data_IF_495106131157
#
_entry.id   IF_495106131157
#
_cell.length_a   1.000
_cell.length_b   1.000
_cell.length_c   1.000
_cell.angle_alpha   90.00
_cell.angle_beta   90.00
_cell.angle_gamma   90.00
#
_symmetry.space_group_name_H-M   'P 1'
#
loop_
_entity.id
_entity.type
_entity.pdbx_description
1 polymer ?
#
# COMPACT_ATOMS: atom_id res chain seq x y z
N UNK A 1 8.87 -19.15 -4.21
CA UNK A 1 8.17 -19.84 -2.95
C UNK A 1 8.17 -19.31 -1.20
N UNK A 2 8.83 -18.39 -0.88
CA UNK A 2 8.05 -17.56 0.10
C UNK A 2 6.98 -16.60 -0.41
N UNK A 3 6.85 -16.36 -1.38
CA UNK A 3 5.88 -15.59 -1.87
C UNK A 3 4.51 -16.20 -2.10
N UNK A 4 4.86 -17.33 -3.05
CA UNK A 4 3.27 -18.16 -3.28
C UNK A 4 2.59 -18.65 -1.62
N UNK A 5 3.57 -18.59 -1.09
CA UNK A 5 2.72 -19.17 0.69
C UNK A 5 2.27 -18.17 1.35
N UNK A 6 2.79 -16.50 1.54
CA UNK A 6 2.35 -15.71 1.30
C UNK A 6 0.97 -15.50 0.99
N UNK A 7 0.90 -15.51 -0.38
CA UNK A 7 -0.07 -15.72 -1.40
C UNK A 7 -1.48 -16.28 -0.88
N UNK A 8 -1.22 -17.73 -0.56
CA UNK A 8 -1.93 -18.37 -0.24
C UNK A 8 -2.48 -18.44 1.06
N UNK A 9 -1.43 -17.78 1.79
CA UNK A 9 -2.02 -18.01 3.37
C UNK A 9 -2.82 -16.25 3.36
N UNK A 10 -3.12 -15.59 2.67
CA UNK A 10 -3.95 -14.26 2.41
C UNK A 10 -5.15 -14.16 1.53
N UNK A 11 -4.90 -15.75 0.64
CA UNK A 11 -6.27 -16.39 0.13
C UNK A 11 -7.05 -16.76 1.19
N UNK A 12 -6.45 -17.98 1.74
CA UNK A 12 -7.39 -18.48 2.86
C UNK A 12 -7.83 -17.85 3.75
N UNK A 13 -7.46 -16.57 3.89
CA UNK A 13 -8.05 -15.76 5.40
C UNK A 13 -9.06 -14.58 4.72
N UNK A 14 -8.92 -14.53 3.35
CA UNK A 14 -9.72 -13.68 2.49
C UNK A 14 -10.75 -12.91 2.92
N UNK A 15 -12.02 -14.14 3.40
CA UNK A 15 -13.63 -14.05 3.41
C UNK A 15 -13.41 -13.78 5.59
N UNK A 16 -12.34 -13.58 6.09
CA UNK A 16 -12.74 -13.90 7.42
C UNK A 16 -11.61 -12.68 7.95
N UNK A 17 -10.64 -12.21 6.76
CA UNK A 17 -10.14 -10.56 7.34
C UNK A 17 -9.86 -9.68 7.98
N UNK A 18 -11.23 -9.46 7.50
CA UNK A 18 -11.75 -8.06 8.62
C UNK A 18 -12.54 -7.78 9.74
N UNK A 19 -12.97 -9.50 10.01
CA UNK A 19 -14.18 -10.29 11.12
C UNK A 19 -13.39 -9.96 12.24
N UNK A 20 -11.71 -10.46 12.53
CA UNK A 20 -11.25 -10.81 13.79
C UNK A 20 -10.52 -9.46 14.14
N UNK A 21 -9.78 -9.53 15.77
CA UNK A 21 -9.15 -8.43 16.34
C UNK A 21 -8.07 -7.93 15.07
N UNK A 22 -7.41 -8.51 14.21
CA UNK A 22 -6.56 -8.20 13.08
C UNK A 22 -6.86 -7.33 12.43
N UNK A 23 -7.95 -7.92 11.61
CA UNK A 23 -8.94 -6.63 10.67
C UNK A 23 -9.67 -5.48 11.29
N UNK A 24 -9.82 -5.38 12.65
CA UNK A 24 -10.29 -3.93 13.27
C UNK A 24 -8.78 -2.99 13.28
N UNK A 25 -7.76 -4.03 13.40
CA UNK A 25 -6.52 -3.10 13.80
C UNK A 25 -6.24 -3.27 12.56
N UNK A 26 -6.13 -3.50 11.48
CA UNK A 26 -5.62 -3.49 10.41
C UNK A 26 -6.57 -1.80 9.56
N UNK A 27 -8.00 -1.93 9.62
CA UNK A 27 -9.02 -0.72 9.43
C UNK A 27 -8.59 0.25 10.15
N UNK A 28 -8.17 0.62 11.40
CA UNK A 28 -7.73 1.66 12.35
C UNK A 28 -6.68 2.19 11.31
N UNK A 29 -5.70 1.23 11.00
CA UNK A 29 -4.49 1.77 10.40
C UNK A 29 -4.73 2.49 8.76
N UNK A 30 -6.24 1.75 8.09
CA UNK A 30 -6.09 1.61 6.72
C UNK A 30 -6.60 3.39 7.21
N UNK A 31 -7.63 3.39 8.04
CA UNK A 31 -8.26 5.28 8.29
C UNK A 31 -7.11 5.72 8.66
N UNK A 32 -6.28 6.09 9.13
CA UNK A 32 -5.28 6.86 9.23
C UNK A 32 -4.38 6.92 8.21
N UNK A 33 -3.97 6.02 7.41
CA UNK A 33 -3.33 6.34 6.34
C UNK A 33 -4.04 7.25 4.95
N UNK A 34 -5.42 6.88 5.38
CA UNK A 34 -6.78 7.33 4.37
C UNK A 34 -6.32 8.99 4.73
N UNK A 35 -6.44 9.34 6.34
CA UNK A 35 -6.19 10.78 6.48
C UNK A 35 -4.59 11.25 6.10
N UNK A 36 -3.68 10.49 6.38
CA UNK A 36 -2.24 11.33 5.66
C UNK A 36 -2.15 11.16 4.33
N UNK A 37 -2.80 10.30 3.56
CA UNK A 37 -2.95 10.34 2.00
C UNK A 37 -3.70 11.58 1.70
N UNK A 38 -4.72 12.14 2.17
CA UNK A 38 -6.09 13.36 1.61
C UNK A 38 -5.08 14.41 2.13
N UNK A 39 -4.04 14.29 3.42
CA UNK A 39 -3.48 15.54 3.83
C UNK A 39 -2.05 16.04 2.55
N UNK A 40 -1.65 14.74 1.68
CA UNK A 40 -0.74 14.66 1.24
C UNK A 40 -1.05 15.25 -0.32
N UNK A 41 -2.03 14.56 -0.55
CA UNK A 41 -3.00 14.86 -1.80
C UNK A 41 -3.95 14.93 -1.63
N UNK A 42 -4.55 16.57 -0.92
CA UNK A 42 -5.92 16.90 -0.56
C UNK A 42 -7.27 16.53 -1.48
N UNK A 43 -6.79 17.16 -2.83
CA UNK A 43 -8.05 16.64 -4.01
C UNK A 43 -7.13 15.74 -5.03
N UNK A 44 -6.47 14.03 -4.76
CA UNK A 44 -6.60 13.34 -5.92
C UNK A 44 -7.95 12.57 -6.63
N UNK A 45 -7.74 12.79 -8.23
CA UNK A 45 -8.33 12.48 -8.70
C UNK A 45 -8.03 11.31 -9.27
N UNK A 46 -7.05 10.46 -9.26
CA UNK A 46 -6.68 9.44 -9.73
C UNK A 46 -5.94 8.27 -8.65
N UNK A 47 -6.57 7.39 -7.58
CA UNK A 47 -6.12 7.02 -6.62
C UNK A 47 -5.40 5.50 -7.09
N UNK A 48 -4.53 4.45 -6.60
CA UNK A 48 -3.59 3.88 -6.60
C UNK A 48 -3.46 3.07 -5.37
N UNK A 49 -4.18 1.86 -5.10
CA UNK A 49 -3.83 0.96 -3.99
C UNK A 49 -2.70 -0.42 -4.41
N UNK A 50 -1.81 0.01 -3.69
CA UNK A 50 -0.92 -1.45 -3.83
C UNK A 50 -0.71 -2.59 -2.77
N UNK A 51 -1.32 -3.58 -3.23
CA UNK A 51 -1.42 -4.42 -1.85
C UNK A 51 -2.57 -4.30 -1.24
N UNK A 52 -3.88 -3.88 -2.48
CA UNK A 52 -5.55 -3.35 -1.82
C UNK A 52 -5.79 -4.45 -0.31
N UNK A 53 -5.51 -5.67 -0.70
CA UNK A 53 -6.63 -6.67 -0.02
C UNK A 53 -7.25 -6.87 -0.01
N UNK A 54 -8.40 -6.56 0.90
CA UNK A 54 -10.02 -6.86 0.86
C UNK A 54 -10.76 -5.09 -0.09
N UNK A 55 -9.82 -4.11 -0.11
CA UNK A 55 -10.23 -2.87 -0.41
C UNK A 55 -10.25 -2.14 0.86
N UNK A 56 -10.84 -2.58 1.42
CA UNK A 56 -11.19 -1.44 3.13
C UNK A 56 -10.34 -0.05 2.60
N UNK A 57 -9.38 0.40 2.19
CA UNK A 57 -8.65 1.54 2.68
C UNK A 57 -9.14 2.38 1.04
N UNK A 58 -9.51 1.49 -0.01
CA UNK A 58 -10.07 2.33 -1.21
C UNK A 58 -11.54 2.36 -1.08
N UNK A 59 -12.27 2.20 -0.24
CA UNK A 59 -13.04 2.32 0.11
C UNK A 59 -13.79 3.49 0.90
N UNK A 60 -12.27 3.87 1.82
CA UNK A 60 -12.38 5.10 2.96
C UNK A 60 -11.93 6.08 1.79
N UNK A 61 -11.01 5.87 0.79
CA UNK A 61 -10.34 6.68 0.47
C UNK A 61 -11.88 7.67 -0.75
N UNK A 62 -12.83 6.37 -1.41
CA UNK A 62 -13.27 6.94 -2.23
C UNK A 62 -14.39 7.37 -1.90
N UNK A 63 -14.54 7.25 -0.45
CA UNK A 63 -16.24 8.19 0.01
C UNK A 63 -15.58 9.54 0.84
N UNK A 64 -13.61 9.80 0.77
CA UNK A 64 -13.54 10.22 1.70
C UNK A 64 -13.04 11.86 0.25
N UNK A 65 -12.76 10.91 -0.75
CA UNK A 65 -12.49 11.92 -1.51
C UNK A 65 -13.51 11.70 -2.95
N UNK A 66 -14.68 12.64 -2.91
CA UNK A 66 -15.52 12.44 -3.98
C UNK A 66 -15.26 12.98 -5.31
N UNK A 67 -14.32 14.06 -5.61
CA UNK A 67 -13.62 14.45 -6.65
C UNK A 67 -12.50 13.60 -7.42
N UNK A 68 -12.29 12.37 -7.06
CA UNK A 68 -11.30 11.58 -7.62
C UNK A 68 -12.60 10.72 -8.51
N UNK A 69 -11.93 10.65 -10.01
CA UNK A 69 -12.87 9.87 -11.08
C UNK A 69 -12.22 8.68 -11.01
N UNK A 70 -11.27 7.85 -10.63
CA UNK A 70 -10.94 6.67 -10.46
C UNK A 70 -10.40 6.16 -9.37
N UNK A 71 -10.26 4.83 -9.04
CA UNK A 71 -9.84 4.53 -7.79
C UNK A 71 -9.17 3.06 -8.27
N UNK A 72 -7.77 2.49 -8.33
CA UNK A 72 -7.83 1.36 -8.68
C UNK A 72 -6.78 0.61 -7.27
N UNK A 73 -7.17 -0.67 -7.25
CA UNK A 73 -6.93 -1.27 -5.97
C UNK A 73 -5.88 -2.88 -7.03
N UNK A 74 -4.64 -3.25 -6.47
CA UNK A 74 -3.95 -4.46 -7.29
C UNK A 74 -3.76 -5.37 -5.95
N UNK A 75 -3.63 -6.62 -6.00
CA UNK A 75 -3.14 -7.13 -4.76
C UNK A 75 -2.55 -8.83 -5.38
N UNK A 76 -1.90 -9.67 -5.07
CA UNK A 76 -1.44 -10.73 -5.37
C UNK A 76 -2.62 -12.00 -5.71
N UNK A 77 -3.42 -11.59 -4.48
CA UNK A 77 -4.22 -13.00 -4.00
C UNK A 77 -5.15 -12.81 -4.92
N UNK A 78 -5.88 -13.40 -5.57
CA UNK A 78 -7.56 -13.60 -6.40
C UNK A 78 -8.25 -13.38 -5.38
N UNK A 79 -8.18 -14.30 -4.68
CA UNK A 79 -9.41 -14.29 -3.09
C UNK A 79 -9.47 -13.06 -2.42
N UNK A 80 -8.64 -12.11 -2.51
CA UNK A 80 -8.71 -10.83 -1.95
C UNK A 80 -9.50 -9.65 -3.08
N UNK A 81 -8.76 -9.85 -3.97
CA UNK A 81 -9.50 -9.79 -5.37
C UNK A 81 -11.23 -9.58 -5.16
N UNK A 82 -11.25 -11.15 -5.27
CA UNK A 82 -12.67 -11.71 -4.82
C UNK A 82 -13.84 -10.94 -3.89
N UNK A 83 -13.17 -11.04 -2.71
CA UNK A 83 -13.80 -10.10 -1.64
C UNK A 83 -13.62 -8.32 -1.81
N UNK A 84 -12.89 -7.70 -2.37
CA UNK A 84 -12.66 -6.43 -2.77
C UNK A 84 -13.92 -6.17 -3.40
N UNK A 85 -14.13 -6.73 -4.55
CA UNK A 85 -15.12 -6.39 -5.51
C UNK A 85 -16.89 -6.67 -5.41
N UNK A 86 -16.63 -7.96 -4.70
CA UNK A 86 -18.37 -7.67 -3.98
C UNK A 86 -18.50 -6.99 -2.84
N UNK A 87 -17.55 -6.61 -2.31
CA UNK A 87 -17.61 -5.43 -1.38
C UNK A 87 -17.64 -3.86 -1.82
N UNK A 88 -17.06 -3.71 -3.22
CA UNK A 88 -16.90 -2.08 -3.38
C UNK A 88 -18.42 -1.60 -4.15
N UNK A 89 -19.19 -0.86 -3.24
CA UNK A 89 -20.55 0.25 -3.56
C UNK A 89 -19.82 0.77 -4.75
N UNK A 90 -19.23 1.68 -5.00
CA UNK A 90 -18.41 3.01 -5.67
C UNK A 90 -18.27 2.62 -6.56
N UNK A 91 -19.08 2.81 -7.80
CA UNK A 91 -18.46 2.93 -9.18
C UNK A 91 -17.23 2.95 -9.88
N UNK A 92 -16.50 3.70 -8.89
CA UNK A 92 -15.33 4.27 -9.63
C UNK A 92 -14.07 3.91 -8.94
N UNK A 93 -14.58 2.23 -8.16
CA UNK A 93 -13.41 1.85 -7.74
C UNK A 93 -13.11 0.64 -8.41
N UNK A 94 -12.16 0.13 -9.17
CA UNK A 94 -11.63 -1.17 -9.90
C UNK A 94 -10.14 -2.01 -8.97
N UNK A 95 -10.80 -2.76 -9.14
CA UNK A 95 -9.62 -4.34 -8.43
C UNK A 95 -8.94 -5.08 -9.62
N UNK A 96 -7.50 -5.31 -9.31
CA UNK A 96 -7.19 -6.14 -10.40
C UNK A 96 -6.10 -7.30 -9.78
N UNK A 97 -5.67 -8.42 -9.96
CA UNK A 97 -5.02 -9.42 -9.54
C UNK A 97 -3.78 -8.99 -10.45
N UNK A 98 -2.79 -8.82 -9.73
CA UNK A 98 -1.46 -8.13 -10.03
C UNK A 98 -0.43 -8.07 -9.09
N UNK A 99 1.08 -7.70 -8.98
CA UNK A 99 1.95 -7.22 -8.13
C UNK A 99 2.22 -5.67 -7.99
N UNK A 100 3.14 -5.47 -7.35
CA UNK A 100 3.63 -4.44 -7.08
C UNK A 100 5.12 -4.11 -8.14
N UNK A 101 5.34 -5.19 -8.62
CA UNK A 101 6.09 -5.00 -9.21
C UNK A 101 6.32 -5.05 -10.77
N UNK A 102 5.09 -5.10 -10.92
CA UNK A 102 4.25 -5.21 -12.64
C UNK A 102 2.80 -4.56 -12.55
N UNK A 103 3.02 -3.17 -12.43
CA UNK A 103 1.60 -2.06 -12.11
C UNK A 103 0.97 -2.35 -13.88
N UNK A 104 0.19 -2.75 -14.09
CA UNK A 104 -0.79 -3.00 -15.37
C UNK A 104 -0.96 -1.38 -15.89
N UNK A 105 -0.48 0.26 -15.21
CA UNK A 105 -1.17 0.90 -15.90
C UNK A 105 -0.07 1.65 -15.98
N UNK A 106 -0.66 2.76 -17.16
CA UNK A 106 0.45 3.88 -17.82
C UNK A 106 1.78 4.46 -16.82
N UNK A 107 2.57 5.04 -17.37
CA UNK A 107 3.31 6.27 -16.88
C UNK A 107 2.67 7.19 -16.32
N UNK A 108 2.88 7.70 -14.97
CA UNK A 108 2.23 9.29 -14.76
C UNK A 108 0.43 9.31 -14.55
N UNK A 109 0.07 8.13 -14.68
CA UNK A 109 -1.74 7.97 -14.58
C UNK A 109 -2.54 8.04 -13.09
N UNK A 110 -1.69 8.18 -11.71
CA UNK A 110 -2.09 8.38 -10.57
C UNK A 110 -1.19 10.10 -9.87
N UNK A 111 -1.81 10.32 -9.69
CA UNK A 111 -1.90 11.43 -8.49
C UNK A 111 -1.63 11.24 -6.95
N UNK A 112 -2.16 10.23 -6.58
CA UNK A 112 -1.75 9.42 -5.03
C UNK A 112 -1.74 8.18 -5.15
N UNK A 113 -0.64 7.17 -5.14
CA UNK A 113 -0.29 6.23 -4.54
C UNK A 113 -0.19 5.44 -3.40
N UNK A 114 -1.02 4.91 -2.60
CA UNK A 114 -0.78 4.16 -1.64
C UNK A 114 -0.60 3.01 -1.10
N UNK A 115 -0.05 2.30 0.04
CA UNK A 115 0.13 0.91 0.11
C UNK A 115 0.61 0.77 1.50
N UNK A 116 -0.63 0.37 2.17
CA UNK A 116 -1.15 0.05 3.78
C UNK A 116 -0.68 -1.50 4.18
N UNK A 117 0.30 -1.57 4.96
CA UNK A 117 0.73 -3.06 5.09
C UNK A 117 1.09 -4.21 4.63
N UNK A 118 1.19 -3.89 3.41
CA UNK A 118 1.61 -4.94 2.17
C UNK A 118 3.12 -5.16 1.83
N UNK A 119 3.76 -3.75 1.82
CA UNK A 119 5.25 -3.79 1.57
C UNK A 119 6.27 -4.92 2.18
N UNK A 120 6.02 -5.41 3.24
CA UNK A 120 7.11 -6.45 3.71
C UNK A 120 6.56 -7.47 2.87
N UNK A 121 5.51 -7.77 2.56
CA UNK A 121 5.45 -8.97 1.66
C UNK A 121 5.63 -8.62 0.24
N UNK A 122 6.08 -7.76 -0.45
CA UNK A 122 6.38 -7.71 -1.93
C UNK A 122 7.80 -8.54 -2.11
N UNK A 123 7.78 -8.55 -3.24
CA UNK A 123 8.91 -9.98 -3.53
C UNK A 123 10.25 -8.93 -3.79
N UNK A 124 10.38 -8.31 -4.30
CA UNK A 124 11.35 -7.33 -4.44
C UNK A 124 10.61 -5.40 -4.52
N UNK A 125 10.96 -4.77 -3.34
CA UNK A 125 10.65 -3.53 -2.55
C UNK A 125 11.50 -2.82 -3.58
N UNK A 126 12.05 -2.62 -4.15
CA UNK A 126 13.33 -1.66 -4.90
C UNK A 126 12.13 -1.70 -6.34
N UNK A 127 12.16 -3.07 -6.98
CA UNK A 127 11.15 -2.75 -8.40
C UNK A 127 9.88 -2.35 -8.09
N UNK A 128 9.21 -2.89 -7.06
CA UNK A 128 7.78 -2.30 -6.80
C UNK A 128 7.55 -1.09 -6.31
N UNK A 129 8.40 0.12 -6.03
CA UNK A 129 8.94 1.47 -5.51
C UNK A 129 9.11 2.17 -7.02
N UNK A 130 9.87 0.94 -8.24
CA UNK A 130 10.15 2.03 -9.13
C UNK A 130 8.95 2.15 -9.93
N UNK A 131 7.86 0.51 -10.20
CA UNK A 131 6.56 1.04 -10.55
C UNK A 131 5.77 1.74 -10.23
N UNK A 132 5.80 2.18 -8.69
CA UNK A 132 4.88 3.35 -8.03
C UNK A 132 5.78 4.64 -8.50
N UNK A 133 6.60 4.75 -8.72
CA UNK A 133 7.45 6.38 -9.04
C UNK A 133 7.00 6.15 -10.27
N UNK A 134 7.28 4.90 -11.57
CA UNK A 134 6.71 4.92 -12.83
C UNK A 134 5.02 5.20 -12.93
N UNK A 135 4.58 4.57 -12.59
CA UNK A 135 2.95 5.05 -12.55
C UNK A 135 2.51 6.45 -11.48
N UNK A 136 3.08 7.50 -10.86
CA UNK A 136 2.79 8.60 -10.23
C UNK A 136 3.56 9.20 -10.84
N UNK A 137 1.74 10.20 -11.64
CA UNK A 137 2.80 11.48 -11.90
C UNK A 137 3.48 12.31 -11.29
N UNK A 138 3.73 13.60 -12.26
CA UNK A 138 5.14 14.68 -11.73
C UNK A 138 4.26 15.37 -10.31
N UNK A 139 4.49 15.40 -9.15
CA UNK A 139 4.19 16.11 -8.41
C UNK A 139 3.24 15.23 -7.35
N UNK A 140 3.07 14.25 -7.83
CA UNK A 140 2.29 13.27 -7.20
C UNK A 140 2.87 12.52 -5.85
N UNK A 141 1.49 12.22 -4.79
CA UNK A 141 2.07 11.79 -3.74
C UNK A 141 2.26 10.12 -3.71
N UNK A 142 3.00 9.78 -2.81
CA UNK A 142 3.32 8.45 -2.44
C UNK A 142 3.11 8.55 -1.22
N UNK A 143 2.41 7.56 -0.51
CA UNK A 143 2.04 7.30 1.02
C UNK A 143 2.33 5.71 1.00
N UNK A 144 3.33 5.27 1.91
CA UNK A 144 3.98 3.95 2.36
C UNK A 144 3.78 3.91 4.15
N UNK A 145 2.78 3.04 4.65
CA UNK A 145 2.58 2.78 6.01
C UNK A 145 2.95 1.04 5.63
N UNK A 146 3.66 0.99 7.06
CA UNK A 146 4.16 -0.27 7.22
C UNK A 146 4.56 -0.63 8.75
N UNK A 147 5.06 -1.79 9.03
CA UNK A 147 5.92 -2.02 10.18
C UNK A 147 7.74 -1.57 10.01
N UNK A 148 7.65 -0.44 10.58
CA UNK A 148 9.25 0.30 10.19
C UNK A 148 9.61 0.59 11.49
N UNK A 149 10.37 -0.28 12.26
CA UNK A 149 11.28 -0.25 13.21
C UNK A 149 12.64 -1.16 13.33
N UNK A 150 13.62 -0.69 14.20
CA UNK A 150 14.79 -0.97 14.46
C UNK A 150 14.78 -1.88 15.46
N UNK A 151 13.53 -2.20 16.43
CA UNK A 151 13.12 -3.30 16.73
C UNK A 151 12.76 -4.57 16.42
N UNK A 152 12.36 -4.37 15.37
CA UNK A 152 12.40 -5.55 14.21
C UNK A 152 13.77 -6.25 13.80
N UNK A 153 14.80 -5.77 13.92
CA UNK A 153 16.06 -6.04 13.64
C UNK A 153 16.14 -7.69 13.84
N UNK A 154 16.01 -7.92 15.52
CA UNK A 154 16.12 -9.44 15.08
C UNK A 154 15.65 -10.51 14.46
N UNK A 155 14.37 -10.18 13.74
CA UNK A 155 13.49 -10.87 12.57
C UNK A 155 14.21 -10.72 11.70
N UNK A 156 14.92 -9.70 11.04
CA UNK A 156 15.50 -9.54 9.80
C UNK A 156 16.71 -10.95 9.66
N UNK A 157 17.08 -11.18 10.93
CA UNK A 157 18.66 -12.69 11.03
C UNK A 157 17.51 -13.57 10.96
N UNK A 158 16.37 -14.14 11.16
CA UNK A 158 15.23 -15.09 10.77
C UNK A 158 15.08 -15.09 9.35
N UNK A 159 15.77 -14.98 8.30
CA UNK A 159 15.27 -15.58 7.17
C UNK A 159 14.70 -14.22 6.15
N UNK A 160 14.45 -13.56 6.53
CA UNK A 160 13.94 -11.80 5.81
C UNK A 160 15.28 -10.99 5.25
N UNK A 161 16.61 -11.06 4.68
CA UNK A 161 17.66 -10.46 4.36
C UNK A 161 17.05 -9.60 3.38
N UNK A 162 17.40 -8.60 2.86
CA UNK A 162 16.82 -7.93 2.08
C UNK A 162 15.76 -6.80 1.94
N UNK A 163 14.90 -6.88 3.01
CA UNK A 163 14.17 -6.09 3.38
C UNK A 163 14.06 -4.98 3.99
N UNK A 164 13.51 -3.63 3.68
CA UNK A 164 13.30 -2.48 4.22
C UNK A 164 12.52 -2.19 5.37
N UNK A 165 12.81 -2.94 6.49
CA UNK A 165 12.03 -2.32 7.77
C UNK A 165 12.38 -1.20 8.69
N UNK A 166 13.50 -0.90 8.42
CA UNK A 166 13.97 0.59 9.09
C UNK A 166 13.67 1.84 8.21
N UNK A 167 13.42 2.54 8.68
CA UNK A 167 13.62 4.25 7.98
C UNK A 167 14.43 4.68 7.00
N UNK A 168 15.86 4.34 7.51
CA UNK A 168 16.90 4.59 6.91
C UNK A 168 16.71 3.65 5.35
N UNK A 169 16.59 2.16 5.12
CA UNK A 169 16.85 1.28 4.02
C UNK A 169 15.50 1.72 3.10
N UNK A 170 14.07 2.08 3.64
CA UNK A 170 13.30 2.29 3.28
C UNK A 170 13.10 3.92 2.48
N UNK A 171 13.57 4.64 3.14
CA UNK A 171 14.40 6.32 2.46
C UNK A 171 15.35 6.04 1.69
N UNK A 172 16.33 5.22 1.54
CA UNK A 172 16.83 4.90 0.43
C UNK A 172 16.65 4.29 -0.65
N UNK A 173 15.47 3.17 -0.59
CA UNK A 173 14.76 3.09 -1.55
C UNK A 173 13.87 3.93 -2.84
N UNK A 174 13.46 4.50 -1.59
CA UNK A 174 12.25 5.51 -2.27
C UNK A 174 13.21 6.73 -2.84
N UNK A 175 14.51 7.16 -2.39
CA UNK A 175 14.86 7.80 -3.06
C UNK A 175 15.71 7.11 -4.47
N UNK A 176 16.10 6.38 -4.62
CA UNK A 176 16.64 5.16 -5.33
C UNK A 176 15.57 4.86 -6.93
N UNK A 177 14.14 5.18 -6.40
CA UNK A 177 13.07 4.89 -7.21
C UNK A 177 12.50 6.38 -8.02
N UNK A 178 13.51 7.28 -7.83
CA UNK A 178 12.86 8.75 -7.94
C UNK A 178 11.90 9.78 -7.16
N UNK A 179 11.93 8.94 -5.74
CA UNK A 179 10.50 9.68 -4.82
C UNK A 179 11.50 10.77 -3.96
N UNK A 180 10.91 12.17 -3.90
CA UNK A 180 11.84 13.03 -3.05
C UNK A 180 11.63 13.41 -2.25
N UNK A 181 11.54 14.31 -0.82
CA UNK A 181 11.45 14.77 -0.04
C UNK A 181 10.41 13.91 1.27
N UNK A 182 11.16 12.45 1.72
CA UNK A 182 10.52 11.70 2.10
C UNK A 182 10.07 12.26 3.31
N UNK A 183 9.09 12.52 4.36
CA UNK A 183 8.28 12.14 5.80
C UNK A 183 7.96 11.45 6.05
N UNK A 184 8.36 11.23 7.41
CA UNK A 184 8.27 10.18 8.12
C UNK A 184 6.89 10.60 9.27
N UNK A 185 6.31 9.50 9.28
CA UNK A 185 4.79 9.82 10.31
C UNK A 185 4.77 8.75 11.43
N UNK A 186 4.45 9.27 12.87
CA UNK A 186 3.86 7.91 13.28
C UNK A 186 2.26 7.88 13.07
N UNK A 187 2.15 6.71 12.76
CA UNK A 187 0.54 6.26 12.20
C UNK A 187 0.45 5.18 13.48
N UNK A 188 0.70 4.22 13.37
CA UNK A 188 0.14 3.66 14.86
C UNK A 188 1.21 3.02 15.57
N UNK A 189 0.72 2.90 16.81
CA UNK A 189 2.59 2.99 18.10
C UNK A 189 3.58 3.60 17.14
N UNK A 190 4.56 2.63 18.31
CA UNK A 190 5.93 3.22 18.04
C UNK A 190 6.49 2.23 16.04
N UNK A 191 5.87 0.86 15.98
CA UNK A 191 6.01 0.37 15.58
C UNK A 191 5.32 0.67 13.85
N UNK A 192 4.26 0.94 13.92
CA UNK A 192 3.58 1.08 12.30
C UNK A 192 3.91 2.79 12.32
N UNK A 193 4.39 2.67 11.17
CA UNK A 193 4.89 4.25 10.64
C UNK A 193 4.69 4.27 9.14
N UNK A 194 4.16 5.59 8.67
CA UNK A 194 4.12 5.90 7.45
C UNK A 194 5.18 7.04 6.51
N UNK A 195 5.62 6.78 5.58
CA UNK A 195 6.45 7.68 4.84
C UNK A 195 5.32 7.94 3.72
N UNK A 196 5.60 9.54 3.82
CA UNK A 196 5.38 10.12 1.95
C UNK A 196 6.30 10.87 1.60
N UNK A 197 6.22 10.47 0.25
CA UNK A 197 7.24 11.01 -0.69
C UNK A 197 6.50 11.28 -2.06
N UNK A 198 6.93 12.60 -2.88
CA UNK A 198 6.73 13.16 -3.94
C UNK A 198 7.83 12.74 -5.53
N UNK A 199 6.93 12.64 -6.50
CA UNK A 199 7.40 12.63 -7.38
C UNK A 199 7.99 14.07 -8.30
#
# INVERSE_FOLDING_TARGET
>A
MARDRDVAAFGERAQRYDKDWRGRLHHQIADRTAELALSCAPAPRQILDVGCGTGYLLGQLAARAPQASALAGIDPAPAMIVVATSAATDGRVRFVVGTAERLPWPDQTFDLVVSTTSFDHWADQRAGLAQCARVLAPGGCLVLADLFSVLLLPTLLAGRRGKARTKRRATQLLTAAGLHSPQWHRLYTVLIQAVTATK
#
